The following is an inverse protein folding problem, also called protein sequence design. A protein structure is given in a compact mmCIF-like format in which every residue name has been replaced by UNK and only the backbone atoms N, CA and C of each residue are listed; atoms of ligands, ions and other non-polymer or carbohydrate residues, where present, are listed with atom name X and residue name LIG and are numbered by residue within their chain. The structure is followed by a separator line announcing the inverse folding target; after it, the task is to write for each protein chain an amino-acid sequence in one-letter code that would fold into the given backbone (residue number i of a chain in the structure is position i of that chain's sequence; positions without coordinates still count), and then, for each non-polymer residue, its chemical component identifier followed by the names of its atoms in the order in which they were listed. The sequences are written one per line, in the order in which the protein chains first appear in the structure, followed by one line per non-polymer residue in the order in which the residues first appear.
data_IF_675810509982
#
_entry.id   IF_675810509982
#
_cell.length_a   1.000
_cell.length_b   1.000
_cell.length_c   1.000
_cell.angle_alpha   90.00
_cell.angle_beta   90.00
_cell.angle_gamma   90.00
#
_symmetry.space_group_name_H-M   'P 1'
#
loop_
_entity.id
_entity.type
_entity.pdbx_description
1 polymer ?
#
# COMPACT_ATOMS: atom_id res chain seq x y z
N UNK A 1 2.48 12.10 7.05
CA UNK A 1 0.89 11.74 8.13
C UNK A 1 0.10 12.57 8.21
N UNK A 2 0.33 13.68 9.22
CA UNK A 2 -0.42 14.20 9.91
C UNK A 2 -1.46 15.37 8.67
N UNK A 3 -0.70 15.41 7.43
CA UNK A 3 -1.38 16.78 6.40
C UNK A 3 -2.60 15.70 5.88
N UNK A 4 -2.58 14.31 5.75
CA UNK A 4 -3.94 13.67 5.29
C UNK A 4 -4.84 13.57 6.32
N UNK A 5 -4.79 13.84 7.62
CA UNK A 5 -5.73 14.17 8.27
C UNK A 5 -6.81 15.50 8.69
N UNK A 6 -4.93 16.57 8.00
CA UNK A 6 -6.09 17.92 7.78
C UNK A 6 -6.92 18.12 6.92
N UNK A 7 -6.45 17.62 5.73
CA UNK A 7 -7.10 17.63 4.36
C UNK A 7 -8.02 17.16 5.15
N UNK A 8 -8.68 16.34 5.62
CA UNK A 8 -10.07 15.67 6.05
C UNK A 8 -10.83 16.59 7.02
N UNK A 9 -10.12 17.55 7.51
CA UNK A 9 -10.97 18.22 8.57
C UNK A 9 -10.79 18.10 9.98
N UNK A 10 -9.95 16.66 10.50
CA UNK A 10 -9.98 16.06 11.74
C UNK A 10 -9.28 17.23 12.39
N UNK A 11 -9.54 16.82 13.71
CA UNK A 11 -9.21 18.05 14.76
C UNK A 11 -7.77 17.51 15.26
N UNK A 12 -7.08 18.19 15.77
CA UNK A 12 -5.58 18.01 16.39
C UNK A 12 -5.49 16.88 17.53
N UNK A 13 -6.04 16.48 17.85
CA UNK A 13 -6.55 15.05 18.42
C UNK A 13 -6.65 13.72 18.30
N UNK A 14 -7.56 13.65 17.04
CA UNK A 14 -7.90 13.08 16.42
C UNK A 14 -6.26 12.70 15.90
N UNK A 15 -5.69 13.57 14.85
CA UNK A 15 -4.37 13.42 14.20
C UNK A 15 -3.68 12.97 14.89
N UNK A 16 -3.53 13.18 16.82
CA UNK A 16 -2.42 12.39 17.01
C UNK A 16 -2.55 11.33 17.55
N UNK A 17 -3.72 11.45 17.61
CA UNK A 17 -4.43 9.29 18.09
C UNK A 17 -3.84 8.42 17.00
N UNK A 18 -4.45 8.72 15.46
CA UNK A 18 -4.57 8.24 14.33
C UNK A 18 -3.20 8.00 14.14
N UNK A 19 -2.28 8.90 14.05
CA UNK A 19 -1.00 8.88 13.07
C UNK A 19 0.40 8.02 13.97
N UNK A 20 0.35 7.83 15.06
CA UNK A 20 1.10 7.07 16.01
C UNK A 20 0.60 5.36 15.62
N UNK A 21 -1.03 5.13 15.74
CA UNK A 21 -1.52 4.06 15.23
C UNK A 21 -0.83 3.55 14.07
N UNK A 22 -1.61 4.65 13.07
CA UNK A 22 -1.43 3.54 11.74
C UNK A 22 0.30 3.31 11.14
N UNK A 23 1.37 4.73 12.15
CA UNK A 23 2.69 4.22 12.03
C UNK A 23 2.52 2.65 12.86
N UNK A 24 2.50 2.48 13.88
CA UNK A 24 2.19 1.21 14.20
C UNK A 24 2.02 0.18 13.77
N UNK A 25 0.94 0.02 13.04
CA UNK A 25 0.51 -0.88 11.92
C UNK A 25 1.38 -1.40 11.07
N UNK A 26 2.40 -0.52 10.16
CA UNK A 26 2.89 -0.89 8.98
C UNK A 26 4.42 -1.07 9.72
N UNK A 27 4.87 -0.88 11.18
CA UNK A 27 5.92 -1.33 11.72
C UNK A 27 7.08 -0.34 11.91
N UNK A 28 6.87 1.00 12.00
CA UNK A 28 7.93 2.04 11.86
C UNK A 28 7.53 3.18 13.20
N UNK A 29 7.21 2.54 14.18
CA UNK A 29 6.61 3.31 15.51
C UNK A 29 7.68 3.80 16.20
N UNK A 30 9.26 2.71 16.08
CA UNK A 30 10.61 3.60 16.48
C UNK A 30 10.86 4.19 15.65
N UNK A 31 10.46 4.88 14.41
CA UNK A 31 10.76 5.68 13.45
C UNK A 31 9.98 6.81 13.55
N UNK A 32 8.89 6.92 14.44
CA UNK A 32 7.96 8.14 14.11
C UNK A 32 8.62 9.68 14.07
N UNK A 33 9.67 9.98 14.73
CA UNK A 33 10.20 11.02 14.28
C UNK A 33 11.51 11.39 13.74
N UNK A 34 11.98 10.40 12.65
CA UNK A 34 12.85 10.19 11.66
C UNK A 34 12.18 11.37 10.37
N UNK A 35 13.10 12.12 9.72
CA UNK A 35 12.64 12.72 8.24
C UNK A 35 12.66 11.41 7.25
N UNK A 36 11.66 12.24 6.40
CA UNK A 36 11.80 10.79 5.20
C UNK A 36 12.97 10.85 4.13
N UNK A 37 13.83 11.46 4.28
CA UNK A 37 15.24 11.39 3.80
C UNK A 37 16.62 10.01 4.83
N UNK A 38 15.81 10.20 5.91
CA UNK A 38 16.56 8.87 7.06
C UNK A 38 16.05 7.50 6.45
N UNK A 39 14.60 7.39 6.17
CA UNK A 39 14.20 6.16 5.79
C UNK A 39 14.81 5.77 4.40
N UNK A 40 14.47 3.96 5.05
CA UNK A 40 15.56 3.02 3.74
C UNK A 40 14.08 3.67 2.91
N UNK A 41 14.28 2.38 1.46
CA UNK A 41 13.24 2.63 0.19
C UNK A 41 12.04 2.00 0.79
N UNK A 42 12.04 1.04 1.60
CA UNK A 42 11.17 0.07 1.90
C UNK A 42 10.52 0.55 3.24
N UNK A 43 11.18 1.87 4.43
CA UNK A 43 10.50 2.05 5.32
C UNK A 43 9.79 3.50 4.55
N UNK A 44 10.30 4.05 3.66
CA UNK A 44 9.36 5.02 2.53
C UNK A 44 8.12 4.90 1.89
N UNK A 45 8.23 3.09 1.91
CA UNK A 45 7.04 2.93 1.01
C UNK A 45 6.22 2.62 1.88
N UNK A 46 6.78 2.48 3.01
CA UNK A 46 5.69 1.74 4.32
C UNK A 46 4.58 3.49 4.60
N UNK A 47 5.34 4.27 4.88
CA UNK A 47 5.02 5.67 5.02
C UNK A 47 4.41 5.97 3.90
N UNK A 48 4.43 5.58 2.99
CA UNK A 48 3.35 6.43 1.83
C UNK A 48 2.11 5.30 1.64
N UNK A 49 2.22 3.92 2.29
CA UNK A 49 0.95 3.62 2.28
C UNK A 49 -0.07 3.86 3.37
N UNK A 50 0.89 4.05 4.82
CA UNK A 50 0.37 4.44 6.04
C UNK A 50 -0.35 5.98 5.82
N UNK A 51 0.23 6.56 5.36
CA UNK A 51 -0.76 7.97 4.81
C UNK A 51 -1.68 7.81 3.86
N UNK A 52 -1.92 7.21 2.61
CA UNK A 52 -2.88 6.82 2.07
C UNK A 52 -4.11 5.84 3.03
N UNK A 53 -3.37 5.05 3.91
CA UNK A 53 -4.72 4.31 4.83
C UNK A 53 -4.91 5.20 5.91
N UNK A 54 -4.25 6.51 6.00
CA UNK A 54 -4.44 6.59 7.71
C UNK A 54 -6.27 7.38 7.63
N UNK A 55 -6.53 7.61 6.81
CA UNK A 55 -8.67 7.63 6.60
C UNK A 55 -9.14 6.83 6.24
N UNK A 56 -8.97 5.60 6.47
CA UNK A 56 -9.78 4.35 5.97
C UNK A 56 -10.54 4.20 5.24
N UNK A 57 -9.52 4.40 3.79
CA UNK A 57 -10.43 4.96 2.43
C UNK A 57 -11.20 3.47 2.13
N UNK A 58 -11.93 3.35 1.39
CA UNK A 58 -12.76 2.48 1.30
C UNK A 58 -12.05 1.67 -0.05
N UNK A 59 -11.20 2.55 -1.05
CA UNK A 59 -10.44 2.14 -1.98
C UNK A 59 -8.82 2.78 -1.92
N UNK A 60 -7.94 1.72 -2.01
CA UNK A 60 -6.42 2.57 -2.26
C UNK A 60 -5.75 1.88 -3.56
N UNK A 61 -5.61 3.14 -3.98
CA UNK A 61 -5.02 2.81 -5.51
C UNK A 61 -3.51 2.52 -5.43
N UNK A 62 -2.76 2.07 -5.71
CA UNK A 62 -0.96 1.80 -5.47
C UNK A 62 -0.71 1.70 -7.13
N UNK A 63 0.30 1.91 -7.33
CA UNK A 63 1.63 1.63 -8.22
C UNK A 63 2.68 1.03 -7.99
N UNK A 64 3.27 -0.11 -8.96
CA UNK A 64 4.21 -0.05 -8.45
C UNK A 64 5.01 -0.66 -7.07
N UNK A 65 3.95 -1.24 -6.26
CA UNK A 65 4.47 -0.88 -4.61
C UNK A 65 5.51 -1.17 -3.88
N UNK A 66 5.95 -2.49 -5.00
CA UNK A 66 7.30 -3.48 -4.67
C UNK A 66 8.46 -3.00 -5.62
N UNK A 67 7.63 -1.71 -6.46
CA UNK A 67 9.19 -0.89 -7.45
C UNK A 67 10.64 -0.92 -6.84
N UNK A 68 11.80 -1.33 -7.09
CA UNK A 68 13.29 -1.12 -6.80
C UNK A 68 13.07 -1.70 -5.28
N UNK A 69 12.45 -2.45 -5.04
CA UNK A 69 13.21 -2.81 -3.64
C UNK A 69 13.30 -4.55 -3.19
N UNK A 70 14.78 -4.75 -2.42
CA UNK A 70 14.87 -6.48 -2.37
C UNK A 70 13.37 -7.33 -2.38
N UNK A 71 14.00 -8.63 -2.55
CA UNK A 71 13.03 -9.68 -2.26
C UNK A 71 12.26 -9.15 -0.95
N UNK A 72 12.94 -9.59 0.55
CA UNK A 72 12.17 -9.36 1.21
C UNK A 72 11.95 -8.36 1.62
N UNK A 73 12.01 -7.17 1.47
CA UNK A 73 11.25 -6.09 1.79
C UNK A 73 10.17 -5.82 1.24
N UNK A 74 10.23 -6.10 -0.24
CA UNK A 74 8.77 -6.45 -1.45
C UNK A 74 7.60 -7.61 -0.52
N UNK A 75 8.49 -8.38 0.10
CA UNK A 75 7.43 -9.34 0.67
C UNK A 75 6.63 -8.72 1.88
N UNK A 76 7.28 -7.72 2.84
CA UNK A 76 6.98 -7.56 3.81
C UNK A 76 5.66 -6.26 3.37
N UNK A 77 6.05 -5.42 2.44
CA UNK A 77 4.75 -4.53 1.52
C UNK A 77 3.84 -4.97 1.18
N UNK A 78 3.82 -6.60 0.52
CA UNK A 78 2.71 -7.54 0.27
C UNK A 78 2.20 -8.02 0.94
N UNK A 79 2.81 -7.74 2.46
CA UNK A 79 2.03 -8.04 3.73
C UNK A 79 1.42 -7.30 4.20
N UNK A 80 1.87 -6.43 4.09
CA UNK A 80 1.08 -5.02 4.73
C UNK A 80 -0.16 -4.44 3.81
N UNK A 81 -0.24 -5.04 2.45
CA UNK A 81 -1.11 -4.67 1.58
C UNK A 81 -2.56 -6.08 1.96
N UNK A 82 -1.91 -7.04 2.28
CA UNK A 82 -3.02 -8.03 2.90
C UNK A 82 -3.93 -7.80 3.91
N UNK A 83 -2.83 -7.19 4.87
CA UNK A 83 -3.56 -6.31 6.15
C UNK A 83 -4.38 -5.30 5.95
N UNK A 84 -4.10 -4.65 5.16
CA UNK A 84 -5.39 -3.66 4.79
C UNK A 84 -6.51 -3.70 3.78
N UNK A 85 -6.29 -5.15 3.04
CA UNK A 85 -7.33 -5.07 2.14
C UNK A 85 -8.02 -5.94 3.22
N UNK A 86 -7.46 -6.96 4.21
CA UNK A 86 -8.18 -7.63 5.17
C UNK A 86 -9.06 -6.57 6.14
N UNK A 87 -8.60 -5.64 6.30
CA UNK A 87 -9.41 -4.64 7.32
C UNK A 87 -10.31 -3.91 6.64
N UNK A 88 -10.66 -4.14 5.21
CA UNK A 88 -12.23 -3.77 4.54
C UNK A 88 -12.12 -2.58 3.45
N UNK A 89 -10.78 -2.54 3.11
CA UNK A 89 -10.10 -1.47 2.03
C UNK A 89 -9.88 -2.29 0.50
N UNK A 90 -10.57 -1.88 -0.40
CA UNK A 90 -10.62 -2.86 -1.46
C UNK A 90 -9.05 -1.83 -2.09
N UNK A 91 -7.77 -2.60 -2.58
CA UNK A 91 -6.83 -2.30 -3.29
C UNK A 91 -6.93 -2.48 -4.72
N UNK A 92 -6.36 -1.52 -5.83
CA UNK A 92 -6.09 -1.58 -6.92
C UNK A 92 -4.58 -1.47 -7.27
N UNK A 93 -4.16 -2.43 -7.53
CA UNK A 93 -2.68 -2.51 -8.00
C UNK A 93 -2.51 -2.08 -9.41
N UNK A 94 -1.42 -1.58 -9.39
CA UNK A 94 -0.62 -1.58 -10.79
C UNK A 94 0.71 -1.99 -11.18
N UNK A 95 0.74 -3.27 -11.46
CA UNK A 95 1.87 -3.93 -11.64
C UNK A 95 2.33 -4.11 -12.44
N UNK A 96 3.91 -4.73 -13.31
CA UNK A 96 4.77 -5.15 -14.29
C UNK A 96 5.42 -6.42 -13.14
N UNK A 97 4.99 -6.35 -12.37
CA UNK A 97 5.79 -7.49 -11.14
C UNK A 97 5.16 -8.67 -11.60
N UNK A 98 5.59 -9.79 -12.54
CA UNK A 98 5.38 -11.10 -12.37
C UNK A 98 5.02 -12.52 -11.37
N UNK A 99 5.91 -12.04 -10.81
CA UNK A 99 5.93 -13.06 -9.63
C UNK A 99 5.10 -12.23 -8.41
N UNK A 100 4.59 -10.96 -8.34
CA UNK A 100 4.20 -10.81 -7.17
C UNK A 100 2.25 -11.11 -7.88
N UNK A 101 2.29 -10.83 -9.14
CA UNK A 101 0.96 -11.05 -9.65
C UNK A 101 0.46 -12.61 -9.49
N UNK A 102 1.71 -13.48 -9.70
CA UNK A 102 1.25 -15.17 -9.23
C UNK A 102 1.22 -15.62 -8.38
N UNK A 103 2.07 -15.18 -7.13
CA UNK A 103 2.14 -15.29 -6.03
C UNK A 103 0.79 -14.71 -5.29
N UNK A 104 0.27 -13.74 -5.62
CA UNK A 104 -1.10 -13.37 -4.80
C UNK A 104 -2.15 -13.88 -5.26
N UNK A 105 -2.34 -14.24 -6.14
CA UNK A 105 -3.71 -15.15 -6.54
C UNK A 105 -4.86 -14.29 -6.51
N UNK A 106 -5.07 -13.07 -6.96
CA UNK A 106 -6.25 -12.15 -6.46
C UNK A 106 -6.73 -12.14 -7.77
N UNK A 107 -7.77 -11.32 -8.56
CA UNK A 107 -8.34 -10.74 -9.91
C UNK A 107 -7.33 -9.68 -10.42
N UNK A 108 -7.07 -10.75 -11.40
CA UNK A 108 -6.48 -9.79 -12.36
C UNK A 108 -6.92 -9.45 -13.51
N UNK A 109 -6.95 -7.92 -13.88
CA UNK A 109 -7.26 -7.28 -14.72
C UNK A 109 -6.44 -7.15 -15.43
N UNK A 110 -5.91 -7.51 -16.95
CA UNK A 110 -4.72 -6.87 -18.09
C UNK A 110 -5.41 -6.34 -19.47
N UNK A 111 -4.77 -5.14 -19.24
CA UNK A 111 -4.77 -4.22 -21.01
C UNK A 111 -4.08 -4.32 -21.63
N UNK A 112 -4.34 -4.81 -22.98
CA UNK A 112 -3.38 -4.50 -24.14
C UNK A 112 -3.72 -3.08 -25.04
N UNK A 113 -3.00 -2.64 -25.84
CA UNK A 113 -3.54 -1.58 -26.67
C UNK A 113 -4.73 -0.75 -26.47
N UNK A 114 -4.81 -0.63 -24.76
CA UNK A 114 -6.18 0.04 -24.26
C UNK A 114 -7.53 -0.81 -24.11
N UNK A 115 -7.27 -1.54 -24.48
CA UNK A 115 -8.61 -2.54 -24.52
C UNK A 115 -8.36 -3.26 -23.16
N UNK A 116 -9.32 -4.24 -22.80
CA UNK A 116 -9.49 -5.04 -22.01
C UNK A 116 -9.03 -6.38 -22.34
N UNK A 117 -8.15 -7.35 -22.46
CA UNK A 117 -8.06 -8.45 -22.98
C UNK A 117 -8.09 -9.42 -21.44
N UNK A 118 -7.98 -9.25 -21.01
CA UNK A 118 -8.83 -10.49 -19.15
C UNK A 118 -8.94 -10.01 -18.11
N UNK A 119 -9.69 -10.86 -17.77
CA UNK A 119 -10.73 -10.18 -16.67
C UNK A 119 -10.74 -12.14 -15.98
N UNK A 120 -10.05 -12.35 -14.50
CA UNK A 120 -9.67 -13.43 -14.36
C UNK A 120 -9.65 -13.38 -12.61
N UNK A 121 -10.69 -13.96 -12.01
CA UNK A 121 -11.03 -13.28 -10.47
C UNK A 121 -9.60 -14.39 -9.77
N UNK A 122 -8.95 -15.00 -9.97
CA UNK A 122 -7.69 -15.78 -10.06
C UNK A 122 -6.99 -16.42 -10.60
N UNK A 123 -6.33 -15.05 -11.32
CA UNK A 123 -5.31 -14.58 -12.30
C UNK A 123 -4.34 -14.71 -12.21
N UNK A 124 -2.87 -15.40 -13.11
CA UNK A 124 -1.86 -14.98 -12.57
C UNK A 124 -1.52 -14.25 -13.99
N UNK A 125 -0.28 -13.82 -14.26
CA UNK A 125 0.57 -12.92 -15.33
C UNK A 125 0.08 -13.08 -16.16
N UNK A 126 0.30 -14.11 -16.48
CA UNK A 126 0.46 -14.45 -18.55
C UNK A 126 -1.27 -15.71 -18.93
N UNK A 127 -1.69 -15.83 -17.52
CA UNK A 127 -3.47 -17.08 -17.90
C UNK A 127 -4.12 -16.34 -17.39
#
# INVERSE_FOLDING_TARGET
MAYALKVQGDNRASIRKKVPEVRAMVGLSHKMNSLPDELSGGEQQRVSLARAFVNHPPLLVCEEPTGNLDPDTSVGIMQLLYRINRAGTTILMVTHDREMVDKMRRRVIALEDGRLARDERRGGYES
#
